data_IF_557289134941
#
_entry.id   IF_557289134941
#
_cell.length_a   1.000
_cell.length_b   1.000
_cell.length_c   1.000
_cell.angle_alpha   90.00
_cell.angle_beta   90.00
_cell.angle_gamma   90.00
#
_symmetry.space_group_name_H-M   'P 1'
#
loop_
_entity.id
_entity.type
_entity.pdbx_description
1 polymer ?
#
# COMPACT_ATOMS: atom_id res chain seq x y z
N UNK A 1 -8.43 -2.59 -19.57
CA UNK A 1 -9.45 -3.82 -18.56
C UNK A 1 -8.58 -4.57 -17.57
N UNK A 2 -7.87 -4.93 -18.24
CA UNK A 2 -6.98 -5.82 -17.64
C UNK A 2 -6.13 -5.57 -16.62
N UNK A 3 -5.76 -4.68 -16.78
CA UNK A 3 -4.43 -3.80 -15.47
C UNK A 3 -4.75 -3.61 -13.91
N UNK A 4 -6.37 -3.07 -13.96
CA UNK A 4 -6.83 -3.08 -12.69
C UNK A 4 -7.05 -4.50 -11.73
N UNK A 5 -7.19 -5.70 -12.43
CA UNK A 5 -7.00 -7.09 -12.05
C UNK A 5 -5.92 -7.30 -11.68
N UNK A 6 -4.86 -6.70 -12.77
CA UNK A 6 -3.35 -7.52 -12.47
C UNK A 6 -2.43 -6.64 -11.30
N UNK A 7 -2.84 -5.38 -11.09
CA UNK A 7 -2.71 -4.63 -10.25
C UNK A 7 -3.30 -4.96 -9.07
N UNK A 8 -4.67 -5.69 -8.61
CA UNK A 8 -5.60 -5.49 -7.53
C UNK A 8 -4.48 -7.39 -6.93
N UNK A 9 -4.37 -8.42 -8.22
CA UNK A 9 -3.38 -9.87 -8.19
C UNK A 9 -2.34 -9.18 -7.27
N UNK A 10 -1.32 -8.31 -8.00
CA UNK A 10 -0.26 -7.89 -7.52
C UNK A 10 -0.08 -7.40 -5.92
N UNK A 11 -0.91 -6.48 -5.48
CA UNK A 11 -1.85 -6.04 -3.89
C UNK A 11 -1.43 -7.49 -3.17
N UNK A 12 -2.21 -8.19 -3.51
CA UNK A 12 -2.21 -9.50 -3.10
C UNK A 12 -1.44 -10.35 -2.84
N UNK A 13 -0.88 -10.48 -3.90
CA UNK A 13 0.75 -11.36 -3.92
C UNK A 13 2.19 -10.97 -3.05
N UNK A 14 2.03 -9.45 -3.02
CA UNK A 14 2.93 -8.61 -2.05
C UNK A 14 2.46 -8.75 -0.65
N UNK A 15 0.97 -8.66 -0.22
CA UNK A 15 0.89 -8.87 1.06
C UNK A 15 0.61 -9.90 1.36
N UNK A 16 0.35 -11.17 0.84
CA UNK A 16 0.38 -12.46 1.28
C UNK A 16 2.02 -13.01 1.44
N UNK A 17 2.92 -12.23 0.83
CA UNK A 17 4.78 -12.36 0.96
C UNK A 17 4.88 -11.85 2.03
N UNK A 18 4.52 -10.62 2.06
CA UNK A 18 5.09 -10.16 3.35
C UNK A 18 4.76 -10.55 4.73
N UNK A 19 3.30 -11.20 4.69
CA UNK A 19 2.82 -11.68 5.71
C UNK A 19 3.44 -13.36 6.06
N UNK A 20 3.60 -13.74 4.89
CA UNK A 20 4.68 -15.27 5.04
C UNK A 20 6.06 -15.65 5.26
N UNK A 21 6.56 -14.08 5.00
CA UNK A 21 8.34 -14.15 5.22
C UNK A 21 8.44 -13.41 6.33
N UNK A 22 7.24 -12.37 6.85
CA UNK A 22 7.58 -11.54 7.79
C UNK A 22 6.57 -11.22 8.89
N UNK A 23 6.29 -12.15 9.62
CA UNK A 23 4.92 -12.42 10.54
C UNK A 23 4.87 -11.45 11.43
N UNK A 24 6.02 -11.37 12.14
CA UNK A 24 6.48 -10.39 13.18
C UNK A 24 6.18 -9.24 13.19
N UNK A 25 7.22 -8.62 11.84
CA UNK A 25 7.28 -7.42 11.21
C UNK A 25 5.36 -6.53 11.16
N UNK A 26 4.85 -7.56 10.50
CA UNK A 26 3.62 -7.03 10.27
C UNK A 26 2.62 -6.84 11.51
N UNK A 27 2.56 -7.92 12.43
CA UNK A 27 2.03 -7.82 13.55
C UNK A 27 2.09 -6.43 14.25
N UNK A 28 3.79 -6.11 14.80
CA UNK A 28 4.14 -4.85 14.89
C UNK A 28 3.52 -3.69 14.42
N UNK A 29 3.54 -3.58 12.98
CA UNK A 29 2.97 -2.79 11.93
C UNK A 29 1.86 -2.38 12.68
N UNK A 30 0.55 -3.39 12.67
CA UNK A 30 -0.81 -3.60 12.95
C UNK A 30 -0.51 -2.93 14.03
N UNK A 31 0.31 -3.09 14.90
CA UNK A 31 -0.19 -2.53 16.34
C UNK A 31 0.08 -0.51 16.88
N UNK A 32 1.24 -0.74 15.73
CA UNK A 32 1.81 0.95 15.64
C UNK A 32 0.71 1.54 14.98
N UNK A 33 -0.16 1.27 14.28
CA UNK A 33 -0.81 1.93 13.35
C UNK A 33 -2.24 1.94 14.57
N UNK A 34 -2.43 0.68 15.11
CA UNK A 34 -3.59 0.97 16.07
C UNK A 34 -3.52 2.51 17.32
N UNK A 35 -2.34 2.80 17.20
CA UNK A 35 -1.86 3.74 18.23
C UNK A 35 -1.62 5.07 17.90
N UNK A 36 -1.76 5.35 16.30
CA UNK A 36 -2.80 6.48 15.75
C UNK A 36 -3.61 6.97 15.63
N UNK A 37 -4.00 8.34 15.91
CA UNK A 37 -4.89 9.05 15.89
C UNK A 37 -6.10 8.98 14.08
N UNK A 38 -7.15 8.99 14.35
CA UNK A 38 -7.94 9.18 13.09
C UNK A 38 -7.38 9.64 11.44
N UNK A 39 -7.10 10.98 12.50
CA UNK A 39 -6.38 12.33 11.98
C UNK A 39 -5.43 11.99 11.35
N UNK A 40 -4.39 11.30 11.72
CA UNK A 40 -2.98 10.79 11.47
C UNK A 40 -3.41 9.94 10.42
N UNK A 41 -3.74 9.21 10.21
CA UNK A 41 -4.30 7.64 9.55
C UNK A 41 -4.91 8.32 8.41
N UNK A 42 -5.81 8.92 8.23
CA UNK A 42 -6.33 10.13 7.39
C UNK A 42 -5.19 10.67 6.33
N UNK A 43 -4.28 11.32 7.03
CA UNK A 43 -3.84 12.39 6.18
C UNK A 43 -2.41 11.57 5.59
N UNK A 44 -1.95 10.74 6.06
CA UNK A 44 -1.02 9.30 5.83
C UNK A 44 -1.34 8.72 4.47
N UNK A 45 -2.93 8.72 4.84
CA UNK A 45 -2.86 7.49 3.36
C UNK A 45 -3.70 8.10 2.77
N UNK A 46 -4.06 10.01 2.42
CA UNK A 46 -4.29 10.79 1.81
C UNK A 46 -2.80 10.92 0.80
N UNK A 47 -1.78 11.38 1.34
CA UNK A 47 -0.78 11.56 1.37
C UNK A 47 0.37 10.20 0.05
N UNK A 48 0.02 8.89 0.88
CA UNK A 48 1.01 7.94 -0.01
C UNK A 48 -0.84 7.58 -1.11
N UNK A 49 -1.60 7.60 -0.74
CA UNK A 49 -2.48 7.83 -2.15
C UNK A 49 -2.01 8.44 -3.30
N UNK A 50 -1.89 9.78 -3.15
CA UNK A 50 -1.55 10.60 -4.13
C UNK A 50 -0.03 10.89 -4.43
N UNK A 51 0.61 10.40 -3.91
CA UNK A 51 2.08 9.67 -4.73
C UNK A 51 1.75 8.70 -5.43
N UNK A 52 1.42 7.71 -5.00
CA UNK A 52 1.15 6.80 -5.96
C UNK A 52 0.71 6.65 -6.80
N UNK A 53 -0.60 8.01 -7.24
CA UNK A 53 -1.22 8.73 -8.31
C UNK A 53 0.19 9.24 -9.29
N UNK A 54 0.79 9.84 -8.31
CA UNK A 54 2.08 10.63 -9.18
C UNK A 54 2.47 9.51 -9.89
N UNK A 55 3.15 8.13 -9.33
CA UNK A 55 4.04 7.36 -9.80
C UNK A 55 3.26 7.05 -11.08
N UNK A 56 2.11 6.59 -10.82
CA UNK A 56 1.59 6.16 -12.09
C UNK A 56 1.43 6.47 -13.14
N UNK A 57 1.33 7.98 -12.99
CA UNK A 57 1.27 9.15 -13.88
C UNK A 57 2.92 9.14 -14.49
N UNK A 58 3.78 9.05 -14.35
CA UNK A 58 4.95 9.18 -14.40
C UNK A 58 5.41 7.92 -14.84
N UNK A 59 5.22 6.86 -14.59
CA UNK A 59 5.61 5.72 -14.97
C UNK A 59 4.86 5.41 -16.34
N UNK A 60 3.07 5.97 -16.58
CA UNK A 60 2.63 5.60 -17.76
C UNK A 60 2.84 6.11 -18.73
N UNK A 61 3.47 7.57 -18.08
CA UNK A 61 3.68 8.69 -19.33
C UNK A 61 5.39 8.77 -20.26
N UNK A 62 6.06 8.30 -19.19
CA UNK A 62 7.56 8.35 -19.16
C UNK A 62 8.05 6.66 -20.22
N UNK A 63 7.37 5.76 -19.87
CA UNK A 63 7.59 4.17 -20.38
C UNK A 63 6.69 3.49 -21.27
#
# INVERSE_FOLDING_TARGET
MHDLFVALALVLVIEGLLYAAFPSKMRGLVERLAQFTDTALRQTGLFTAAVGVAFIWIIKEFF
#
